data_IF_870872052669
#
_entry.id   IF_870872052669
#
_cell.length_a   1.000
_cell.length_b   1.000
_cell.length_c   1.000
_cell.angle_alpha   90.00
_cell.angle_beta   90.00
_cell.angle_gamma   90.00
#
_symmetry.space_group_name_H-M   'P 1'
#
loop_
_entity.id
_entity.type
_entity.pdbx_description
1 polymer ?
#
# COMPACT_ATOMS: atom_id res chain seq x y z
N UNK A 1 -29.58 -0.90 -10.27
CA UNK A 1 -29.45 -1.62 -9.38
C UNK A 1 -28.77 -3.14 -9.24
N UNK A 2 -28.30 -3.77 -10.47
CA UNK A 2 -27.52 -4.75 -10.93
C UNK A 2 -25.89 -4.49 -10.55
N UNK A 3 -25.82 -3.14 -11.46
CA UNK A 3 -23.80 -2.78 -11.22
C UNK A 3 -23.60 -2.57 -10.08
N UNK A 4 -24.27 -2.55 -8.67
CA UNK A 4 -23.42 -2.11 -7.54
C UNK A 4 -22.75 -3.72 -7.09
N UNK A 5 -23.16 -4.61 -7.39
CA UNK A 5 -22.97 -5.90 -6.92
C UNK A 5 -21.43 -6.98 -7.61
N UNK A 6 -21.17 -5.59 -8.50
CA UNK A 6 -19.93 -6.54 -9.70
C UNK A 6 -18.89 -6.03 -8.85
N UNK A 7 -18.97 -4.84 -8.29
CA UNK A 7 -17.33 -4.64 -7.55
C UNK A 7 -17.76 -5.30 -6.27
N UNK A 8 -18.37 -5.51 -5.44
CA UNK A 8 -18.61 -6.95 -4.09
C UNK A 8 -18.33 -8.15 -5.00
N UNK A 9 -18.58 -9.03 -6.46
CA UNK A 9 -18.21 -10.01 -6.58
C UNK A 9 -16.40 -9.76 -7.32
N UNK A 10 -16.20 -8.69 -7.34
CA UNK A 10 -14.57 -8.49 -7.63
C UNK A 10 -13.85 -8.19 -6.72
N UNK A 11 -14.39 -7.63 -5.66
CA UNK A 11 -13.70 -8.02 -4.10
C UNK A 11 -13.72 -9.24 -3.48
N UNK A 12 -15.03 -9.58 -3.31
CA UNK A 12 -14.17 -11.43 -3.49
C UNK A 12 -13.77 -12.32 -3.91
N UNK A 13 -13.58 -12.10 -5.52
CA UNK A 13 -12.80 -12.45 -6.45
C UNK A 13 -10.96 -12.37 -6.33
N UNK A 14 -11.02 -11.21 -5.39
CA UNK A 14 -9.62 -10.45 -5.57
C UNK A 14 -9.02 -11.47 -3.91
N UNK A 15 -9.71 -11.48 -3.24
CA UNK A 15 -9.75 -11.69 -1.91
C UNK A 15 -9.62 -13.43 -1.73
N UNK A 16 -10.79 -14.17 -2.35
CA UNK A 16 -10.50 -15.56 -2.98
C UNK A 16 -9.22 -16.04 -3.60
N UNK A 17 -8.47 -15.08 -4.32
CA UNK A 17 -7.37 -15.36 -5.44
C UNK A 17 -6.32 -15.11 -4.31
N UNK A 18 -5.82 -13.95 -3.56
CA UNK A 18 -5.14 -13.67 -2.40
C UNK A 18 -5.26 -15.35 -1.70
N UNK A 19 -6.37 -15.90 -1.09
CA UNK A 19 -6.84 -16.91 -0.06
C UNK A 19 -6.47 -18.22 -0.54
N UNK A 20 -6.52 -18.01 -2.19
CA UNK A 20 -6.17 -19.61 -2.90
C UNK A 20 -4.49 -19.14 -3.23
N UNK A 21 -4.08 -17.91 -3.24
CA UNK A 21 -2.43 -18.05 -3.61
C UNK A 21 -2.06 -18.15 -1.84
N UNK A 22 -2.62 -17.84 -1.39
CA UNK A 22 -2.34 -18.07 0.21
C UNK A 22 -2.26 -19.76 0.75
N UNK A 23 -2.31 -20.18 -0.11
CA UNK A 23 -2.53 -21.96 0.20
C UNK A 23 -1.02 -22.26 0.40
N UNK A 24 -0.64 -23.20 1.28
CA UNK A 24 0.82 -23.56 0.98
C UNK A 24 1.63 -24.66 -0.06
N UNK A 25 0.59 -24.63 -1.12
CA UNK A 25 0.85 -25.39 -1.92
C UNK A 25 0.72 -25.20 -3.61
N UNK A 26 0.37 -24.09 -3.54
CA UNK A 26 0.36 -23.07 -5.58
C UNK A 26 1.32 -22.00 -4.90
N UNK A 27 2.56 -22.40 -5.87
CA UNK A 27 3.52 -21.48 -6.42
C UNK A 27 2.91 -20.38 -6.73
N UNK A 28 3.26 -19.04 -6.20
CA UNK A 28 2.85 -17.72 -6.63
C UNK A 28 3.86 -17.93 -8.16
N UNK A 29 3.74 -18.04 -9.46
CA UNK A 29 3.68 -17.63 -9.91
C UNK A 29 4.10 -15.84 -10.56
N UNK A 30 4.76 -15.00 -9.96
CA UNK A 30 5.08 -14.07 -10.48
C UNK A 30 5.11 -13.81 -11.96
N UNK A 31 4.21 -12.71 -12.70
CA UNK A 31 3.78 -12.63 -13.95
C UNK A 31 5.06 -11.22 -14.14
N UNK A 32 6.15 -11.86 -14.64
CA UNK A 32 6.77 -10.89 -14.68
C UNK A 32 6.68 -9.89 -16.01
N UNK A 33 5.69 -10.05 -17.18
CA UNK A 33 5.59 -9.52 -18.65
C UNK A 33 4.68 -8.72 -18.00
N UNK A 34 3.45 -8.98 -17.28
CA UNK A 34 2.28 -8.40 -16.65
C UNK A 34 2.92 -6.92 -15.60
N UNK A 35 4.18 -7.38 -14.90
CA UNK A 35 4.70 -6.12 -13.78
C UNK A 35 5.29 -5.13 -14.76
N UNK A 36 5.95 -5.19 -15.70
CA UNK A 36 6.93 -4.22 -16.26
C UNK A 36 5.85 -3.39 -17.63
N UNK A 37 4.81 -4.12 -17.83
CA UNK A 37 3.69 -3.29 -18.58
C UNK A 37 3.00 -2.49 -17.23
N UNK A 38 2.91 -3.09 -15.95
CA UNK A 38 2.47 -1.99 -14.53
C UNK A 38 3.12 -1.10 -14.26
N UNK A 39 4.61 -1.44 -14.58
CA UNK A 39 6.07 0.10 -14.18
C UNK A 39 6.27 0.45 -15.19
N UNK A 40 5.87 0.23 -16.69
CA UNK A 40 5.97 0.99 -17.66
C UNK A 40 5.32 2.15 -17.65
N UNK A 41 3.62 2.23 -17.39
CA UNK A 41 3.28 3.10 -17.58
C UNK A 41 3.40 4.51 -17.09
N UNK A 42 3.08 5.56 -17.97
CA UNK A 42 3.28 6.82 -17.56
C UNK A 42 1.76 7.51 -16.66
N UNK A 43 0.91 6.70 -16.47
CA UNK A 43 -0.16 7.35 -16.14
C UNK A 43 -0.26 6.59 -14.84
N UNK A 44 0.21 7.06 -13.63
CA UNK A 44 -0.38 6.96 -12.49
C UNK A 44 -1.07 6.59 -11.92
N UNK A 45 -2.19 6.78 -11.85
CA UNK A 45 -3.53 6.61 -11.65
C UNK A 45 -3.89 4.88 -12.22
N UNK A 46 -3.19 4.49 -13.17
CA UNK A 46 -3.69 3.25 -13.41
C UNK A 46 -2.98 2.38 -12.90
N UNK A 47 -1.95 2.35 -11.80
CA UNK A 47 -1.43 1.52 -10.57
C UNK A 47 -2.44 1.14 -9.59
N UNK A 48 -3.59 1.92 -9.68
CA UNK A 48 -4.81 2.21 -8.21
C UNK A 48 -5.88 1.50 -9.11
N UNK A 49 -5.99 1.79 -10.64
CA UNK A 49 -7.62 0.99 -11.08
C UNK A 49 -7.31 0.06 -11.50
N UNK A 50 -6.35 -0.30 -11.84
CA UNK A 50 -6.09 -1.95 -12.70
C UNK A 50 -5.69 -3.01 -11.18
N UNK A 51 -6.95 -3.77 -11.88
CA UNK A 51 -6.95 -5.10 -11.08
C UNK A 51 -5.76 -5.97 -10.63
N UNK A 52 -4.65 -5.94 -12.01
CA UNK A 52 -3.79 -7.03 -12.16
C UNK A 52 -2.59 -6.12 -11.22
N UNK A 53 -2.21 -4.86 -11.87
CA UNK A 53 -1.47 -3.98 -11.09
C UNK A 53 -1.27 -3.79 -9.99
N UNK A 54 -2.74 -3.94 -9.35
CA UNK A 54 -2.79 -3.54 -7.73
C UNK A 54 -1.93 -5.01 -7.24
N UNK A 55 -2.80 -6.49 -7.74
CA UNK A 55 -2.54 -7.51 -7.20
C UNK A 55 -0.98 -7.63 -7.49
N UNK A 56 -0.21 -7.10 -8.27
CA UNK A 56 1.33 -7.53 -8.58
C UNK A 56 2.20 -6.30 -7.49
N UNK A 57 1.51 -5.43 -7.46
CA UNK A 57 2.26 -4.61 -6.57
C UNK A 57 1.56 -5.26 -4.71
N UNK A 58 0.84 -5.11 -4.64
CA UNK A 58 0.73 -6.24 -3.64
C UNK A 58 1.11 -7.38 -2.98
N UNK A 59 1.94 -8.10 -4.48
CA UNK A 59 2.53 -9.42 -4.31
C UNK A 59 4.29 -8.96 -3.71
N UNK A 60 4.41 -7.99 -4.53
CA UNK A 60 5.70 -7.17 -4.60
C UNK A 60 5.87 -7.00 -3.05
N UNK A 61 4.80 -5.97 -2.88
CA UNK A 61 5.00 -5.39 -1.19
C UNK A 61 5.45 -6.29 0.08
N UNK A 62 4.67 -7.41 -0.08
CA UNK A 62 4.46 -8.68 0.64
C UNK A 62 5.65 -9.44 0.24
N UNK A 63 6.06 -10.14 -0.04
CA UNK A 63 7.16 -11.27 -1.02
C UNK A 63 8.63 -10.45 -1.54
N UNK A 64 9.03 -9.85 -1.66
CA UNK A 64 10.18 -9.63 -2.10
C UNK A 64 10.87 -8.71 -0.93
N UNK A 65 12.09 -9.54 -1.12
CA UNK A 65 13.45 -9.36 -0.34
C UNK A 65 13.53 -7.70 -0.45
N UNK A 66 13.74 -6.89 0.61
CA UNK A 66 14.24 -5.79 1.54
C UNK A 66 15.62 -5.93 1.61
N UNK A 67 16.25 -5.41 0.77
CA UNK A 67 17.64 -5.28 0.65
C UNK A 67 18.32 -4.35 1.47
N UNK A 68 17.00 -3.15 1.53
CA UNK A 68 17.99 -1.68 2.11
C UNK A 68 16.71 -0.68 2.13
N UNK A 69 16.85 -0.68 3.60
CA UNK A 69 16.12 0.54 4.40
C UNK A 69 16.71 1.66 4.80
N UNK A 70 15.82 2.78 4.80
CA UNK A 70 16.17 4.62 5.13
C UNK A 70 15.10 5.21 5.93
N UNK A 71 15.55 5.93 7.22
CA UNK A 71 14.33 6.39 8.02
C UNK A 71 13.94 7.71 7.03
N UNK A 72 12.38 7.67 6.81
CA UNK A 72 11.72 9.04 6.40
C UNK A 72 11.23 9.66 7.30
N UNK A 73 11.98 11.06 7.70
CA UNK A 73 10.90 11.84 8.82
C UNK A 73 9.73 12.31 8.04
N UNK A 74 8.61 12.15 9.12
CA UNK A 74 7.43 12.90 8.62
C UNK A 74 7.56 14.34 7.80
N UNK A 75 6.66 14.22 6.96
CA UNK A 75 6.67 16.02 6.18
C UNK A 75 5.60 16.64 7.39
N UNK A 76 5.82 17.46 7.83
CA UNK A 76 5.18 18.79 8.83
C UNK A 76 4.90 19.72 7.64
N UNK A 77 3.50 19.86 7.45
CA UNK A 77 3.09 20.93 7.13
C UNK A 77 3.31 22.21 7.53
N UNK A 78 3.64 22.44 6.88
CA UNK A 78 4.43 24.59 7.21
C UNK A 78 3.26 25.00 8.06
N UNK A 79 2.04 24.65 8.19
CA UNK A 79 0.81 25.58 9.29
C UNK A 79 0.85 24.60 10.33
N UNK A 80 1.90 23.02 10.51
CA UNK A 80 1.97 22.60 12.10
C UNK A 80 2.88 23.53 12.74
N UNK A 81 3.82 23.58 11.90
CA UNK A 81 5.22 23.78 12.26
C UNK A 81 4.61 25.60 13.49
N UNK A 82 4.01 26.22 12.70
CA UNK A 82 3.75 27.81 13.25
C UNK A 82 2.97 27.21 14.15
N UNK A 83 1.66 26.55 14.52
CA UNK A 83 1.01 26.23 15.16
C UNK A 83 1.47 25.96 16.99
N UNK A 84 2.06 24.72 16.92
CA UNK A 84 2.70 24.15 18.17
C UNK A 84 3.73 23.98 17.88
N UNK A 85 4.67 24.50 18.72
CA UNK A 85 6.21 24.19 19.51
C UNK A 85 6.58 22.69 19.66
N UNK A 86 5.97 22.18 19.91
CA UNK A 86 5.62 20.36 20.28
C UNK A 86 5.55 20.09 19.12
N UNK A 87 5.70 20.47 17.65
CA UNK A 87 5.13 19.62 16.43
C UNK A 87 6.47 19.31 16.26
N UNK A 88 7.71 19.36 16.32
CA UNK A 88 9.02 18.24 16.11
C UNK A 88 9.11 17.01 16.74
N UNK A 89 8.13 16.51 17.63
CA UNK A 89 7.67 14.99 18.75
C UNK A 89 6.47 14.42 17.70
N UNK A 90 5.83 15.21 16.97
CA UNK A 90 4.59 14.78 16.03
C UNK A 90 4.75 14.23 14.73
N UNK A 91 6.61 15.01 14.26
CA UNK A 91 7.23 14.98 12.83
C UNK A 91 7.98 13.43 13.30
N UNK A 92 8.46 13.63 14.36
CA UNK A 92 9.22 12.17 14.89
C UNK A 92 8.35 11.19 15.00
N UNK A 93 7.30 11.19 15.30
CA UNK A 93 5.72 10.31 15.41
C UNK A 93 5.71 9.47 14.24
N UNK A 94 5.27 10.37 13.42
CA UNK A 94 4.32 10.34 11.86
C UNK A 94 6.07 9.17 10.91
N UNK A 95 7.26 9.14 11.64
CA UNK A 95 8.36 8.98 10.43
C UNK A 95 7.53 7.08 10.05
N UNK A 96 8.30 6.85 8.93
CA UNK A 96 8.42 5.27 9.06
C UNK A 96 9.94 5.18 7.63
N UNK A 97 10.03 4.08 7.41
CA UNK A 97 10.98 3.51 6.71
C UNK A 97 10.86 3.37 5.12
N UNK A 98 11.36 4.54 4.20
CA UNK A 98 11.53 3.72 2.98
C UNK A 98 12.29 2.62 3.22
N UNK A 99 12.01 1.78 1.89
CA UNK A 99 12.40 0.27 1.91
C UNK A 99 12.58 0.14 0.08
N UNK A 100 13.48 -0.44 -0.33
CA UNK A 100 14.15 -0.52 -1.55
C UNK A 100 14.29 -2.57 -1.73
N UNK A 101 13.39 -2.56 -2.89
CA UNK A 101 13.56 -4.23 -3.05
C UNK A 101 14.79 -4.22 -3.97
N UNK A 102 14.95 -5.80 -4.14
CA UNK A 102 15.91 -6.44 -4.92
C UNK A 102 16.05 -6.03 -6.75
N UNK A 103 14.58 -5.72 -6.95
CA UNK A 103 15.00 -5.34 -8.15
C UNK A 103 15.32 -3.39 -8.28
N UNK A 104 15.69 -2.62 -7.46
CA UNK A 104 16.00 -1.01 -7.11
C UNK A 104 15.23 -0.38 -7.73
N UNK A 105 14.25 -0.80 -8.70
CA UNK A 105 13.54 0.17 -9.26
C UNK A 105 12.05 0.05 -8.21
N UNK A 106 11.91 -0.90 -7.44
CA UNK A 106 10.42 -0.66 -6.69
C UNK A 106 11.06 -0.51 -5.09
N UNK A 107 10.06 0.39 -4.77
CA UNK A 107 10.12 1.27 -3.67
C UNK A 107 8.59 1.19 -2.75
N UNK A 108 9.09 0.52 -1.12
CA UNK A 108 7.69 0.39 -0.31
C UNK A 108 7.80 1.81 0.74
N UNK A 109 6.91 1.68 1.44
CA UNK A 109 6.99 2.86 2.40
C UNK A 109 6.43 2.02 3.99
N UNK A 110 7.22 2.16 4.66
CA UNK A 110 6.61 0.73 5.95
C UNK A 110 6.42 1.46 7.45
N UNK A 111 5.60 1.81 7.44
CA UNK A 111 4.71 1.92 9.01
C UNK A 111 5.22 1.03 9.99
N UNK A 112 6.02 1.52 11.19
CA UNK A 112 5.95 0.70 12.70
C UNK A 112 4.33 0.15 13.05
N UNK A 113 4.22 -1.02 13.32
CA UNK A 113 2.83 -1.39 14.31
C UNK A 113 3.19 -0.88 15.75
N UNK A 114 2.97 0.70 15.61
CA UNK A 114 2.56 1.47 16.70
C UNK A 114 1.11 0.80 17.38
N UNK A 115 0.87 0.92 18.74
CA UNK A 115 -0.28 0.59 19.56
C UNK A 115 -1.25 1.66 19.85
N UNK A 116 -0.42 2.90 20.21
CA UNK A 116 -0.46 4.08 21.02
C UNK A 116 -1.59 5.17 20.27
N UNK A 117 -2.46 5.19 21.23
CA UNK A 117 -3.86 5.52 20.43
C UNK A 117 -4.23 7.03 20.33
N UNK A 118 -2.80 7.75 20.84
CA UNK A 118 -2.94 9.37 20.77
C UNK A 118 -2.70 10.09 19.24
N UNK A 119 -3.52 10.15 18.49
CA UNK A 119 -3.45 10.94 17.40
C UNK A 119 -2.63 10.96 16.34
N UNK A 120 -1.95 9.37 16.46
CA UNK A 120 -0.86 9.31 15.28
C UNK A 120 -1.10 8.59 14.63
N UNK A 121 -0.73 8.83 13.17
CA UNK A 121 -0.66 7.37 11.94
C UNK A 121 -0.68 6.51 12.36
N UNK A 122 -1.58 5.30 12.09
CA UNK A 122 -1.34 4.13 12.17
C UNK A 122 -0.98 2.96 11.24
N UNK A 123 -0.32 2.13 10.86
CA UNK A 123 -0.26 1.22 10.10
C UNK A 123 -1.45 0.46 9.73
N UNK A 124 -2.31 0.29 10.49
CA UNK A 124 -3.88 -0.34 10.53
C UNK A 124 -5.14 0.27 9.91
N UNK A 125 -4.51 1.92 10.20
CA UNK A 125 -5.54 2.64 9.21
C UNK A 125 -4.80 2.88 7.41
N UNK A 126 -3.97 2.64 7.22
CA UNK A 126 -3.41 2.72 5.93
C UNK A 126 -4.48 1.44 5.34
N UNK A 127 -4.31 0.20 6.09
CA UNK A 127 -4.63 -0.81 5.44
C UNK A 127 -6.34 -0.93 5.39
N UNK A 128 -7.11 -0.29 6.27
CA UNK A 128 -8.09 -0.29 6.38
C UNK A 128 -8.41 0.90 5.11
N UNK A 129 -7.79 2.40 5.21
CA UNK A 129 -8.58 3.58 3.94
C UNK A 129 -8.89 2.95 2.40
N UNK A 130 -7.22 2.20 1.99
CA UNK A 130 -7.27 0.88 1.17
C UNK A 130 -8.10 0.39 0.45
N UNK A 131 -8.70 -0.27 1.41
CA UNK A 131 -9.96 -0.98 1.12
C UNK A 131 -11.04 -0.29 1.65
N UNK A 132 -11.17 0.54 1.97
CA UNK A 132 -12.87 1.57 1.74
C UNK A 132 -12.44 2.12 0.47
N UNK A 133 -11.26 3.10 0.00
CA UNK A 133 -11.84 3.83 -0.92
C UNK A 133 -11.28 2.46 -2.09
N UNK A 134 -11.27 1.31 -2.40
CA UNK A 134 -11.57 0.31 -3.43
C UNK A 134 -13.22 0.05 -3.27
N UNK A 135 -13.75 -0.11 -2.17
CA UNK A 135 -15.40 -0.67 -1.63
C UNK A 135 -16.55 0.37 -1.89
N UNK A 136 -16.16 1.51 -1.70
CA UNK A 136 -16.84 2.82 -2.27
C UNK A 136 -16.56 3.06 -3.45
N UNK A 137 -15.26 2.59 -4.45
CA UNK A 137 -15.25 2.79 -5.88
C UNK A 137 -14.13 4.30 -6.51
N UNK A 138 -13.72 4.98 -5.37
CA UNK A 138 -12.46 5.83 -5.55
C UNK A 138 -11.55 5.89 -6.06
N UNK A 139 -10.33 4.16 -5.87
CA UNK A 139 -9.77 4.02 -6.60
C UNK A 139 -8.00 5.07 -6.17
N UNK A 140 -8.11 5.82 -5.47
CA UNK A 140 -7.38 6.64 -5.00
C UNK A 140 -6.11 6.25 -4.41
N UNK A 141 -6.11 5.32 -3.43
CA UNK A 141 -4.79 5.06 -2.63
C UNK A 141 -3.78 3.87 -3.24
N UNK A 142 -2.76 3.90 -3.18
CA UNK A 142 -1.79 3.28 -3.55
C UNK A 142 -1.71 1.55 -2.78
N UNK A 143 -1.26 0.35 -2.76
CA UNK A 143 -1.49 -0.59 -2.40
C UNK A 143 -0.61 -0.54 -1.45
N UNK A 144 -1.61 -1.38 -0.63
CA UNK A 144 -0.77 -1.98 0.86
C UNK A 144 -1.16 -3.13 1.49
N UNK A 145 -0.17 -3.75 2.19
CA UNK A 145 -0.21 -4.74 2.36
C UNK A 145 0.14 -4.98 4.03
N UNK A 146 -0.28 -5.65 5.23
CA UNK A 146 0.45 -6.07 6.82
C UNK A 146 1.55 -6.71 7.14
#
# INVERSE_FOLDING_TARGET
VEDTYDHLRYIRESVMALKMLSTPNTEIKFDERSWRKCTADPDFFRMYVDPMCVTLWMYKLQWDPIIFADRIVGVMTLAAEKEDPDSRDKAMSNGGLRTYFEDLETRGYWKPCTLDTGHRETYLAEIVSFWVDRFVGFFHTPPVVP
#
